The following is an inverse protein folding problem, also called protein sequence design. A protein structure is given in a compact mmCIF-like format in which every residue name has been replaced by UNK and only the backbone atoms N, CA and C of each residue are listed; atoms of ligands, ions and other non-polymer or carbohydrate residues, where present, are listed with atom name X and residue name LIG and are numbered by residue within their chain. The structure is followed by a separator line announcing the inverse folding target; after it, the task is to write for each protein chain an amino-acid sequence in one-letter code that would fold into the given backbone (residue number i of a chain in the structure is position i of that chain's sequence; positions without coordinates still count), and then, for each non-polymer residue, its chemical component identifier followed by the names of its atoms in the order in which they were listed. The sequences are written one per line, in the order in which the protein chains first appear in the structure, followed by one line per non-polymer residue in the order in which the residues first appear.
data_IF_192802183782
#
_entry.id   IF_192802183782
#
_cell.length_a   1.000
_cell.length_b   1.000
_cell.length_c   1.000
_cell.angle_alpha   90.00
_cell.angle_beta   90.00
_cell.angle_gamma   90.00
#
_symmetry.space_group_name_H-M   'P 1'
#
loop_
_entity.id
_entity.type
_entity.pdbx_description
1 polymer ?
#
# COMPACT_ATOMS: atom_id res chain seq x y z
N UNK A 1 -18.45 -1.73 7.73
CA UNK A 1 -17.92 -0.15 8.36
C UNK A 1 -16.42 -0.14 7.97
N UNK A 2 -16.43 1.03 7.40
CA UNK A 2 -14.93 1.47 6.92
C UNK A 2 -13.81 1.41 8.22
N UNK A 3 -12.77 1.61 8.10
CA UNK A 3 -11.85 1.45 9.04
C UNK A 3 -10.23 2.09 8.42
N UNK A 4 -9.62 2.91 9.18
CA UNK A 4 -8.30 3.28 8.89
C UNK A 4 -7.33 2.35 8.86
N UNK A 5 -6.74 2.59 7.70
CA UNK A 5 -5.61 1.81 7.84
C UNK A 5 -4.15 2.37 7.21
N UNK A 6 -2.95 2.04 7.71
CA UNK A 6 -1.09 2.55 7.32
C UNK A 6 -1.15 1.29 6.79
N UNK A 7 -0.51 1.61 5.88
CA UNK A 7 -0.11 0.97 5.03
C UNK A 7 1.68 0.90 4.57
N UNK A 8 2.83 0.13 4.97
CA UNK A 8 3.81 0.79 4.53
C UNK A 8 4.19 -0.46 3.18
N UNK A 9 4.89 0.87 2.42
CA UNK A 9 5.34 -0.50 1.50
C UNK A 9 6.79 -0.12 1.38
N UNK A 10 7.78 -1.27 1.11
CA UNK A 10 8.89 -1.04 0.81
C UNK A 10 9.24 -1.42 -0.61
N UNK A 11 9.79 -0.39 -1.34
CA UNK A 11 10.04 -0.17 -3.06
C UNK A 11 11.94 0.13 -2.97
N UNK A 12 12.58 -0.91 -3.52
CA UNK A 12 13.91 -0.94 -3.79
C UNK A 12 14.32 -0.46 -2.56
N UNK A 13 13.89 -0.64 -0.83
CA UNK A 13 14.95 -0.67 -0.14
C UNK A 13 14.56 0.66 0.51
N UNK A 14 13.68 2.00 -0.07
CA UNK A 14 12.81 3.20 0.31
C UNK A 14 11.29 2.79 1.03
N UNK A 15 11.21 3.36 2.13
CA UNK A 15 9.85 2.91 2.90
C UNK A 15 8.93 4.31 2.27
N UNK A 16 7.97 4.06 1.79
CA UNK A 16 6.73 4.20 1.61
C UNK A 16 5.42 4.36 2.59
N UNK A 17 5.34 5.31 3.43
CA UNK A 17 3.73 5.05 4.33
C UNK A 17 2.29 5.92 3.41
N UNK A 18 1.31 5.55 3.68
CA UNK A 18 -0.08 5.43 2.83
C UNK A 18 -0.89 5.45 4.04
N UNK A 19 -1.63 6.48 4.48
CA UNK A 19 -2.95 5.95 5.17
C UNK A 19 -4.33 6.04 4.07
N UNK A 20 -5.19 5.23 3.96
CA UNK A 20 -6.57 4.49 3.46
C UNK A 20 -7.30 4.41 4.56
N UNK A 21 -8.47 4.94 3.86
CA UNK A 21 -10.13 4.71 4.69
C UNK A 21 -10.73 3.34 3.80
N UNK A 22 -10.56 2.53 4.39
CA UNK A 22 -11.22 1.35 3.75
C UNK A 22 -12.03 -0.38 4.25
N UNK A 23 -12.90 -0.60 3.87
CA UNK A 23 -13.47 -2.24 4.88
C UNK A 23 -12.51 -3.02 5.07
N UNK A 24 -11.58 -3.58 3.90
CA UNK A 24 -10.79 -4.70 4.21
C UNK A 24 -8.88 -4.23 3.97
N UNK A 25 -8.06 -5.17 4.58
CA UNK A 25 -7.04 -4.88 4.48
C UNK A 25 -6.51 -5.06 3.20
N UNK A 26 -6.60 -5.88 2.58
CA UNK A 26 -6.39 -6.15 1.30
C UNK A 26 -6.52 -5.19 -0.07
N UNK A 27 -7.75 -4.27 0.22
CA UNK A 27 -8.41 -3.06 -0.62
C UNK A 27 -7.03 -1.77 0.00
N UNK A 28 -6.83 -1.72 1.01
CA UNK A 28 -5.68 -1.11 1.88
C UNK A 28 -4.20 -1.25 0.77
N UNK A 29 -4.01 -2.32 0.72
CA UNK A 29 -2.42 -2.54 0.34
C UNK A 29 -2.98 -2.41 -1.11
N UNK A 30 -3.98 -2.00 -2.33
CA UNK A 30 -3.63 -2.08 -3.40
C UNK A 30 -3.90 -0.74 -3.69
N UNK A 31 -5.05 0.26 -2.78
CA UNK A 31 -5.16 1.39 -2.54
C UNK A 31 -3.34 2.03 -2.37
N UNK A 32 -2.67 1.66 -1.52
CA UNK A 32 -1.21 2.07 -1.28
C UNK A 32 -0.25 1.89 -2.65
N UNK A 33 -0.22 0.83 -2.86
CA UNK A 33 0.20 1.06 -4.11
C UNK A 33 -0.21 1.23 -5.21
N UNK A 34 -1.45 1.48 -5.89
CA UNK A 34 -1.67 2.66 -6.54
C UNK A 34 -1.10 4.17 -6.44
N UNK A 35 -1.40 4.27 -5.67
CA UNK A 35 -0.95 5.81 -5.02
C UNK A 35 1.07 5.87 -4.76
N UNK A 36 1.43 4.84 -4.64
CA UNK A 36 2.74 4.79 -5.02
C UNK A 36 3.32 4.71 -5.99
N UNK A 37 2.48 4.19 -7.10
CA UNK A 37 2.40 4.07 -8.71
C UNK A 37 2.16 5.69 -9.35
N UNK A 38 1.21 6.03 -8.43
CA UNK A 38 1.33 7.67 -9.15
C UNK A 38 2.11 8.43 -8.53
N UNK A 39 2.71 8.50 -7.31
CA UNK A 39 4.38 8.86 -6.76
C UNK A 39 5.05 9.04 -7.85
N UNK A 40 5.71 7.75 -7.57
CA UNK A 40 6.51 7.71 -8.83
C UNK A 40 6.53 7.86 -10.15
N UNK A 41 5.21 8.28 -10.75
CA UNK A 41 5.15 8.32 -12.04
C UNK A 41 5.39 6.96 -12.57
N UNK A 42 5.38 6.06 -12.66
CA UNK A 42 4.99 4.85 -13.01
C UNK A 42 3.85 4.17 -13.41
N UNK A 43 3.91 3.07 -13.74
CA UNK A 43 2.29 2.02 -14.47
C UNK A 43 2.19 1.65 -13.21
N UNK A 44 1.00 1.12 -13.07
CA UNK A 44 0.71 0.66 -11.64
C UNK A 44 1.16 -1.06 -12.01
N UNK A 45 0.51 -1.66 -13.38
CA UNK A 45 1.23 -3.18 -13.37
C UNK A 45 2.69 -3.33 -13.21
N UNK A 46 3.61 -2.19 -13.42
CA UNK A 46 4.87 -2.52 -13.41
C UNK A 46 5.19 -2.03 -11.54
N UNK A 47 4.71 -1.25 -11.02
CA UNK A 47 4.78 -1.20 -9.48
C UNK A 47 4.11 -2.62 -8.61
N UNK A 48 3.12 -3.00 -9.29
CA UNK A 48 2.26 -3.69 -8.74
C UNK A 48 3.23 -5.59 -8.57
N UNK A 49 4.02 -5.67 -9.23
CA UNK A 49 4.70 -6.57 -10.31
C UNK A 49 5.70 -6.55 -9.00
N UNK A 50 6.51 -5.56 -8.68
CA UNK A 50 6.93 -5.43 -7.91
C UNK A 50 6.82 -5.98 -5.91
N UNK A 51 5.90 -6.04 -5.90
CA UNK A 51 4.61 -6.41 -4.49
C UNK A 51 4.20 -7.58 -4.59
N UNK A 52 4.42 -8.64 -5.52
CA UNK A 52 4.22 -10.03 -5.97
C UNK A 52 4.71 -10.48 -4.36
N UNK A 53 5.98 -10.03 -3.96
CA UNK A 53 5.85 -11.09 -2.34
C UNK A 53 5.76 -10.27 -1.24
N UNK A 54 4.43 -10.82 -0.59
CA UNK A 54 3.76 -10.07 0.64
C UNK A 54 4.87 -9.57 1.35
N UNK A 55 6.00 -10.18 1.77
CA UNK A 55 7.31 -9.39 2.67
C UNK A 55 7.59 -8.17 2.37
N UNK A 56 7.06 -7.23 1.33
CA UNK A 56 7.21 -5.62 0.65
C UNK A 56 6.26 -5.06 1.51
N UNK A 57 4.77 -5.77 1.93
CA UNK A 57 4.05 -5.02 2.39
C UNK A 57 3.37 -4.86 3.41
N UNK A 58 3.35 -3.82 4.24
CA UNK A 58 2.44 -3.96 6.13
C UNK A 58 1.60 -3.68 6.08
N UNK A 59 0.24 -4.10 6.07
CA UNK A 59 -0.75 -3.56 6.27
C UNK A 59 -1.15 -3.48 8.16
N UNK A 60 -1.46 -2.04 8.61
CA UNK A 60 -1.84 -1.64 10.16
C UNK A 60 -2.97 -1.63 10.44
N UNK A 61 -4.13 -2.32 10.60
CA UNK A 61 -5.05 -1.25 10.96
C UNK A 61 -5.17 -0.64 12.29
N UNK A 62 -5.25 1.20 12.44
CA UNK A 62 -5.68 1.88 13.20
C UNK A 62 -6.60 1.58 14.24
N UNK A 63 -6.69 1.43 15.52
CA UNK A 63 -7.64 1.61 16.28
C UNK A 63 -7.94 3.28 15.99
N UNK A 64 -9.47 3.11 16.04
CA UNK A 64 -10.28 4.36 16.35
C UNK A 64 -10.30 4.72 17.75
#
# INVERSE_FOLDING_TARGET
MKKVFRVKLNWHGELYEFTTITTRPDIAARNAIFKLAQKLGRDLYFVRQHFYDEKKITVQQMAE
#
